data_IF_228088471062
#
_entry.id   IF_228088471062
#
_cell.length_a   1.000
_cell.length_b   1.000
_cell.length_c   1.000
_cell.angle_alpha   90.00
_cell.angle_beta   90.00
_cell.angle_gamma   90.00
#
_symmetry.space_group_name_H-M   'P 1'
#
loop_
_entity.id
_entity.type
_entity.pdbx_description
1 polymer ?
#
# COMPACT_ATOMS: atom_id res chain seq x y z
N UNK A 1 24.52 -62.78 -26.40
CA UNK A 1 25.50 -61.45 -25.90
C UNK A 1 25.03 -59.68 -25.82
N UNK A 2 23.69 -59.26 -26.42
CA UNK A 2 23.20 -58.53 -26.08
C UNK A 2 22.40 -57.69 -25.54
N UNK A 3 21.70 -57.78 -24.81
CA UNK A 3 20.37 -58.13 -23.99
C UNK A 3 21.28 -57.30 -22.88
N UNK A 4 22.50 -57.76 -22.26
CA UNK A 4 23.16 -56.60 -21.03
C UNK A 4 23.86 -55.94 -20.94
N UNK A 5 23.99 -55.21 -22.54
CA UNK A 5 25.07 -54.18 -22.82
C UNK A 5 23.56 -53.04 -23.44
N UNK A 6 22.66 -53.44 -23.50
CA UNK A 6 21.88 -52.55 -23.96
C UNK A 6 20.98 -51.81 -22.51
N UNK A 7 20.77 -52.94 -21.72
CA UNK A 7 20.38 -52.73 -20.12
C UNK A 7 21.22 -51.69 -19.25
N UNK A 8 22.53 -51.71 -19.41
CA UNK A 8 23.54 -50.93 -18.91
C UNK A 8 23.34 -49.35 -19.51
N UNK A 9 23.27 -49.28 -20.59
CA UNK A 9 22.67 -48.20 -21.37
C UNK A 9 22.14 -47.57 -21.08
N UNK A 10 20.59 -47.90 -20.92
CA UNK A 10 19.58 -47.67 -20.76
C UNK A 10 19.99 -46.94 -19.07
N UNK A 11 20.47 -47.50 -18.38
CA UNK A 11 20.46 -47.12 -17.06
C UNK A 11 20.85 -46.05 -16.53
N UNK A 12 22.39 -46.18 -17.58
CA UNK A 12 23.30 -44.61 -17.70
C UNK A 12 22.87 -43.82 -18.07
N UNK A 13 21.79 -43.55 -19.33
CA UNK A 13 21.10 -42.91 -19.77
C UNK A 13 19.79 -42.25 -18.77
N UNK A 14 19.70 -42.83 -17.96
CA UNK A 14 18.50 -42.69 -16.71
C UNK A 14 19.03 -41.67 -15.74
N UNK A 15 19.86 -42.23 -15.01
CA UNK A 15 21.13 -41.60 -14.15
C UNK A 15 21.63 -40.02 -14.41
N UNK A 16 22.02 -39.97 -16.13
CA UNK A 16 22.15 -38.56 -16.79
C UNK A 16 20.91 -37.88 -16.37
N UNK A 17 20.28 -38.07 -17.06
CA UNK A 17 18.21 -37.54 -17.15
C UNK A 17 18.37 -37.06 -15.66
N UNK A 18 18.53 -38.00 -14.62
CA UNK A 18 18.34 -37.57 -13.29
C UNK A 18 19.50 -36.32 -12.54
N UNK A 19 20.59 -36.83 -12.94
CA UNK A 19 21.54 -35.92 -12.47
C UNK A 19 21.33 -34.57 -12.61
N UNK A 20 20.49 -34.33 -14.46
CA UNK A 20 20.54 -32.73 -14.88
C UNK A 20 19.39 -32.32 -14.21
N UNK A 21 18.27 -33.27 -14.06
CA UNK A 21 16.91 -33.18 -13.36
C UNK A 21 17.08 -32.67 -12.01
N UNK A 22 18.12 -33.28 -10.87
CA UNK A 22 17.98 -32.83 -9.41
C UNK A 22 19.01 -31.41 -9.71
N UNK A 23 20.03 -31.18 -10.22
CA UNK A 23 20.73 -29.80 -10.84
C UNK A 23 19.88 -28.70 -10.98
N UNK A 24 18.98 -28.95 -11.71
CA UNK A 24 18.44 -27.92 -12.59
C UNK A 24 17.28 -27.72 -11.52
N UNK A 25 16.39 -28.49 -10.47
CA UNK A 25 15.72 -28.45 -9.04
C UNK A 25 16.31 -27.81 -7.79
N UNK A 26 17.56 -28.62 -7.82
CA UNK A 26 18.57 -27.27 -6.52
C UNK A 26 18.55 -25.77 -7.10
N UNK A 27 19.02 -25.82 -8.21
CA UNK A 27 19.11 -24.48 -8.25
C UNK A 27 18.15 -23.46 -8.02
N UNK A 28 16.90 -24.00 -8.69
CA UNK A 28 15.59 -23.62 -8.27
C UNK A 28 15.22 -23.46 -7.26
N UNK A 29 14.95 -23.97 -6.15
CA UNK A 29 15.11 -24.33 -4.75
C UNK A 29 15.69 -23.00 -4.24
N UNK A 30 17.12 -22.92 -4.48
CA UNK A 30 17.94 -22.27 -3.92
C UNK A 30 17.27 -20.59 -4.61
N UNK A 31 17.34 -20.31 -5.86
CA UNK A 31 16.32 -18.91 -6.25
C UNK A 31 15.30 -18.73 -5.25
N UNK A 32 14.66 -20.01 -5.08
CA UNK A 32 13.28 -19.67 -4.41
C UNK A 32 13.24 -19.21 -3.07
N UNK A 33 14.56 -19.97 -2.28
CA UNK A 33 14.72 -19.80 -0.85
C UNK A 33 15.14 -18.52 -0.74
N UNK A 34 16.10 -17.79 -1.70
CA UNK A 34 16.64 -16.17 -1.52
C UNK A 34 15.62 -15.59 -2.42
N UNK A 35 14.41 -15.79 -3.12
CA UNK A 35 13.32 -14.59 -2.94
C UNK A 35 12.54 -14.95 -1.62
N UNK A 36 11.90 -16.14 -1.36
CA UNK A 36 11.43 -15.82 0.80
C UNK A 36 12.20 -14.56 1.41
N UNK A 37 13.76 -14.72 1.12
CA UNK A 37 14.49 -14.24 2.28
C UNK A 37 14.27 -12.59 1.84
N UNK A 38 14.33 -11.99 0.39
CA UNK A 38 13.97 -10.77 0.18
C UNK A 38 12.54 -10.51 0.50
N UNK A 39 11.62 -11.32 0.32
CA UNK A 39 10.12 -11.16 0.62
C UNK A 39 9.95 -10.59 1.72
N UNK A 40 10.31 -11.32 2.98
CA UNK A 40 10.20 -11.01 4.00
C UNK A 40 11.02 -9.84 4.59
N UNK A 41 12.27 -9.31 3.92
CA UNK A 41 12.80 -8.22 3.91
C UNK A 41 12.17 -7.08 3.37
N UNK A 42 11.51 -6.84 2.05
CA UNK A 42 10.46 -5.89 1.71
C UNK A 42 9.37 -5.85 2.34
N UNK A 43 8.68 -6.85 3.08
CA UNK A 43 7.25 -6.55 3.81
C UNK A 43 7.76 -6.16 4.84
N UNK A 44 8.49 -6.42 5.61
CA UNK A 44 8.95 -5.34 7.38
C UNK A 44 9.25 -4.11 6.89
N UNK A 45 10.36 -4.35 5.81
CA UNK A 45 10.54 -2.49 5.65
C UNK A 45 9.56 -1.81 4.93
N UNK A 46 8.51 -1.69 4.37
CA UNK A 46 7.27 -1.67 3.66
C UNK A 46 6.85 -0.75 5.24
N UNK A 47 6.15 -1.74 5.83
CA UNK A 47 5.62 -1.72 7.81
C UNK A 47 6.86 -0.84 8.30
N UNK A 48 7.79 -0.76 8.32
CA UNK A 48 8.38 0.27 9.19
C UNK A 48 8.39 1.66 8.12
N UNK A 49 8.20 1.57 6.78
CA UNK A 49 8.02 2.57 5.92
C UNK A 49 7.12 3.09 6.32
N UNK A 50 5.76 2.73 6.51
CA UNK A 50 4.56 3.37 6.73
C UNK A 50 4.30 3.82 8.28
N UNK A 51 4.97 3.08 8.85
CA UNK A 51 5.19 3.46 10.23
C UNK A 51 5.65 4.87 10.48
N UNK A 52 7.09 5.15 9.92
CA UNK A 52 7.99 6.63 9.59
C UNK A 52 6.84 7.31 9.09
N UNK A 53 6.68 7.49 8.45
CA UNK A 53 5.46 8.40 7.73
C UNK A 53 3.96 8.41 8.48
N UNK A 54 3.55 7.95 9.30
CA UNK A 54 2.84 8.27 10.63
C UNK A 54 3.16 9.03 11.28
N UNK A 55 4.08 8.78 11.66
CA UNK A 55 4.92 9.54 12.92
C UNK A 55 6.09 10.59 12.45
N UNK A 56 5.73 11.01 11.07
CA UNK A 56 6.35 12.40 10.21
C UNK A 56 7.78 12.17 10.17
N UNK A 57 8.40 11.16 10.17
CA UNK A 57 9.76 10.91 9.74
C UNK A 57 10.05 10.70 8.15
N UNK A 58 9.84 11.70 7.81
CA UNK A 58 9.70 11.53 6.27
C UNK A 58 11.15 11.46 5.57
N UNK A 59 12.05 12.18 6.20
CA UNK A 59 13.17 11.51 5.47
C UNK A 59 13.63 10.32 5.66
N UNK A 60 13.82 9.47 6.86
CA UNK A 60 13.88 8.77 7.08
C UNK A 60 12.50 7.43 6.00
N UNK A 61 11.85 7.45 6.25
CA UNK A 61 10.42 7.02 4.93
C UNK A 61 11.42 7.31 3.95
N UNK A 62 11.80 7.96 3.49
CA UNK A 62 12.09 8.10 1.95
C UNK A 62 13.41 7.69 1.85
N UNK A 63 14.42 7.29 3.08
CA UNK A 63 15.09 5.83 2.29
C UNK A 63 15.14 4.80 2.54
N UNK A 64 13.91 4.74 3.44
CA UNK A 64 13.15 3.20 3.87
C UNK A 64 12.87 2.72 2.19
N UNK A 65 12.36 3.80 1.68
CA UNK A 65 11.76 3.55 0.43
C UNK A 65 12.86 3.11 -0.93
N UNK A 66 13.83 3.98 -0.87
CA UNK A 66 14.82 3.66 -1.80
C UNK A 66 15.66 2.05 -1.60
N UNK A 67 15.98 2.16 -0.34
CA UNK A 67 16.17 0.42 -0.06
C UNK A 67 15.62 -1.16 -0.82
N UNK A 68 13.78 -0.20 -0.52
CA UNK A 68 12.54 -0.93 -1.12
C UNK A 68 12.83 -1.27 -2.33
N UNK A 69 13.36 0.27 -3.11
CA UNK A 69 13.13 -0.03 -4.66
C UNK A 69 14.33 -0.74 -5.26
N UNK A 70 15.48 -0.98 -4.08
CA UNK A 70 17.01 -2.16 -4.83
C UNK A 70 16.56 -3.36 -4.32
N UNK A 71 15.44 -3.57 -3.93
CA UNK A 71 14.68 -5.16 -3.70
C UNK A 71 14.10 -5.54 -4.79
N UNK A 72 12.91 -4.52 -5.22
CA UNK A 72 12.32 -4.96 -6.24
C UNK A 72 13.12 -4.85 -7.51
N UNK A 73 14.31 -4.42 -7.54
CA UNK A 73 15.02 -4.09 -9.12
C UNK A 73 15.84 -5.68 -9.02
N UNK A 74 16.38 -5.96 -7.66
CA UNK A 74 16.98 -7.22 -7.33
C UNK A 74 15.93 -8.37 -7.45
N UNK A 75 14.61 -8.49 -6.91
CA UNK A 75 13.26 -9.22 -7.88
C UNK A 75 13.52 -9.32 -9.32
N UNK A 76 13.13 -8.16 -9.66
CA UNK A 76 13.42 -8.41 -11.62
C UNK A 76 14.45 -8.60 -12.17
N UNK A 77 15.80 -8.82 -11.49
CA UNK A 77 16.98 -8.94 -12.22
C UNK A 77 17.10 -10.61 -11.49
N UNK A 78 17.14 -11.06 -10.78
CA UNK A 78 16.88 -12.44 -10.49
C UNK A 78 15.65 -13.50 -10.64
N UNK A 79 14.53 -13.02 -11.14
CA UNK A 79 13.34 -13.94 -11.74
C UNK A 79 13.03 -13.56 -13.02
N UNK A 80 14.04 -12.61 -13.88
CA UNK A 80 13.77 -12.05 -15.28
C UNK A 80 13.60 -13.70 -16.49
N UNK A 81 14.51 -14.78 -15.66
CA UNK A 81 13.99 -15.98 -16.57
C UNK A 81 13.23 -16.84 -15.89
N UNK A 82 12.54 -16.76 -14.58
CA UNK A 82 11.59 -17.58 -13.62
C UNK A 82 10.23 -16.96 -13.26
N UNK A 83 9.37 -16.45 -14.72
CA UNK A 83 8.14 -15.94 -14.05
C UNK A 83 7.53 -16.96 -13.64
N UNK A 84 7.36 -18.00 -13.29
CA UNK A 84 6.59 -18.76 -12.37
C UNK A 84 6.96 -18.55 -10.76
N UNK A 85 8.18 -17.65 -10.30
CA UNK A 85 8.82 -17.62 -9.04
C UNK A 85 8.41 -16.15 -8.72
N UNK A 86 8.40 -15.22 -10.07
CA UNK A 86 8.04 -13.99 -9.88
C UNK A 86 6.10 -14.05 -9.44
N UNK A 87 5.62 -14.77 -9.91
CA UNK A 87 4.19 -14.90 -9.88
C UNK A 87 3.69 -15.36 -8.70
N UNK A 88 4.52 -16.09 -7.62
CA UNK A 88 4.55 -16.36 -6.66
C UNK A 88 4.10 -15.38 -5.44
N UNK A 89 2.73 -16.15 -4.78
CA UNK A 89 2.60 -15.14 -3.89
C UNK A 89 3.15 -14.44 -3.25
N UNK A 90 3.99 -15.38 -2.47
CA UNK A 90 5.39 -14.18 -1.23
C UNK A 90 6.05 -13.44 -2.35
N UNK A 91 6.36 -13.37 -3.43
CA UNK A 91 6.85 -12.28 -4.13
C UNK A 91 5.94 -11.25 -4.60
N UNK A 92 4.61 -11.56 -4.65
CA UNK A 92 3.12 -10.80 -5.52
C UNK A 92 2.72 -9.72 -4.13
N UNK A 93 2.83 -10.24 -2.90
CA UNK A 93 2.43 -9.76 -1.73
C UNK A 93 3.71 -8.99 -1.01
N UNK A 94 4.70 -9.24 -1.10
CA UNK A 94 5.75 -8.11 -1.06
C UNK A 94 5.87 -7.03 -1.88
N UNK A 95 5.63 -7.25 -3.31
CA UNK A 95 5.34 -6.18 -4.14
C UNK A 95 4.09 -5.09 -3.83
N UNK A 96 2.90 -5.84 -3.46
CA UNK A 96 2.03 -5.12 -3.00
C UNK A 96 2.19 -4.07 -2.10
N UNK A 97 2.68 -4.60 -1.36
CA UNK A 97 3.27 -3.68 0.48
C UNK A 97 4.17 -2.76 -0.26
N UNK A 98 4.94 -2.69 -0.96
CA UNK A 98 5.89 -2.24 -1.30
C UNK A 98 5.28 -0.86 -2.21
N UNK A 99 4.24 -1.04 -2.94
CA UNK A 99 3.67 -0.07 -3.51
C UNK A 99 2.59 0.31 -2.53
N UNK A 100 1.94 0.15 -1.06
CA UNK A 100 1.09 0.72 -0.49
C UNK A 100 2.18 1.58 -0.13
N UNK A 101 3.23 1.15 0.35
CA UNK A 101 4.17 2.25 1.34
C UNK A 101 4.85 3.17 0.78
N UNK A 102 4.41 3.15 -0.99
CA UNK A 102 5.13 4.27 -1.37
C UNK A 102 3.87 4.98 -1.90
N UNK A 103 3.16 4.23 -2.12
CA UNK A 103 1.68 5.44 -2.59
C UNK A 103 1.24 6.52 -1.26
N UNK A 104 1.17 5.11 -0.08
CA UNK A 104 0.97 6.18 0.98
C UNK A 104 1.85 7.55 1.18
N UNK A 105 2.89 7.44 1.19
CA UNK A 105 4.70 8.10 1.40
C UNK A 105 3.64 9.07 0.41
N UNK A 106 3.49 9.10 -1.24
CA UNK A 106 3.12 9.90 -2.01
C UNK A 106 2.06 11.00 -1.76
N UNK A 107 1.10 10.52 -1.39
CA UNK A 107 -0.41 11.09 -1.11
C UNK A 107 -0.07 11.77 -0.12
N UNK A 108 0.32 11.14 1.42
CA UNK A 108 0.70 12.43 2.42
C UNK A 108 1.51 13.51 2.41
N UNK A 109 2.13 13.41 1.30
CA UNK A 109 3.17 14.43 0.86
C UNK A 109 3.10 15.28 -0.19
N UNK A 110 1.65 14.88 -0.72
CA UNK A 110 1.49 15.87 -1.81
C UNK A 110 2.21 15.92 -3.31
N UNK A 111 2.76 14.55 -3.34
CA UNK A 111 3.53 14.19 -4.20
C UNK A 111 3.17 13.37 -5.45
N UNK A 112 3.55 13.41 -6.92
CA UNK A 112 2.49 12.69 -7.51
C UNK A 112 2.44 11.21 -7.22
N UNK A 113 1.67 10.40 -7.53
CA UNK A 113 1.27 9.14 -7.87
C UNK A 113 2.48 8.55 -8.21
N UNK A 114 3.44 7.29 -7.80
CA UNK A 114 4.15 6.96 -8.18
C UNK A 114 3.77 5.87 -9.53
N UNK A 115 3.64 5.52 -10.41
CA UNK A 115 2.95 4.65 -11.58
C UNK A 115 3.65 3.21 -11.48
N UNK A 116 2.83 2.30 -11.86
CA UNK A 116 3.70 0.64 -11.60
C UNK A 116 5.26 0.30 -12.79
N UNK A 117 5.53 1.66 -13.16
CA UNK A 117 6.38 1.44 -13.96
C UNK A 117 7.50 1.84 -13.41
N UNK A 118 6.91 2.97 -12.58
CA UNK A 118 8.41 4.08 -11.98
C UNK A 118 8.60 2.89 -10.01
N UNK A 119 7.57 2.12 -9.81
CA UNK A 119 8.24 0.99 -8.75
C UNK A 119 8.68 -0.16 -9.72
N UNK A 120 8.58 -0.31 -10.72
CA UNK A 120 8.82 -1.97 -11.45
C UNK A 120 8.21 -2.82 -11.16
N UNK A 121 7.36 -2.94 -10.99
CA UNK A 121 6.06 -4.27 -10.52
C UNK A 121 4.97 -3.88 -11.71
N UNK A 122 4.21 -5.26 -11.90
CA UNK A 122 3.25 -5.66 -12.25
C UNK A 122 2.05 -4.31 -12.22
N UNK A 123 1.10 -4.53 -12.74
CA UNK A 123 0.05 -3.65 -12.42
C UNK A 123 -1.16 -4.33 -11.45
N UNK A 124 -1.11 -5.80 -11.35
CA UNK A 124 -1.79 -6.32 -9.93
C UNK A 124 -1.29 -6.19 -9.05
N UNK A 125 -0.31 -5.99 -8.62
CA UNK A 125 0.28 -5.79 -7.24
C UNK A 125 0.66 -4.34 -7.16
N UNK A 126 0.63 -3.26 -8.49
CA UNK A 126 0.32 -2.29 -8.15
C UNK A 126 -1.65 -1.63 -7.72
N UNK A 127 -2.04 -1.94 -8.45
CA UNK A 127 -3.87 -1.56 -7.73
C UNK A 127 -3.99 -2.15 -6.66
N UNK A 128 -3.54 -3.66 -6.10
CA UNK A 128 -3.58 -4.40 -4.96
C UNK A 128 -2.76 -2.85 -3.62
N UNK A 129 -1.88 -2.45 -3.73
CA UNK A 129 -1.27 -1.98 -3.21
C UNK A 129 -2.35 -0.53 -3.13
N UNK A 130 -2.30 0.00 -3.84
CA UNK A 130 -3.15 1.33 -4.09
C UNK A 130 -4.43 1.30 -3.38
N UNK A 131 -5.21 -0.16 -3.25
CA UNK A 131 -6.33 -0.30 -2.17
C UNK A 131 -6.00 -0.33 -0.98
N UNK A 132 -4.51 -1.31 -0.79
CA UNK A 132 -4.08 -1.05 0.45
C UNK A 132 -3.83 0.27 1.28
N UNK A 133 -3.31 1.31 0.53
CA UNK A 133 -2.99 2.60 0.92
C UNK A 133 -4.24 3.21 1.32
N UNK A 134 -5.14 3.31 0.59
CA UNK A 134 -6.37 3.80 1.23
C UNK A 134 -7.00 3.79 3.15
N UNK A 135 -6.88 2.29 3.15
CA UNK A 135 -6.66 1.83 4.57
C UNK A 135 -5.75 3.13 5.64
N UNK A 136 -4.56 3.39 5.38
CA UNK A 136 -3.65 4.33 5.61
C UNK A 136 -3.83 5.70 5.59
N UNK A 137 -4.36 5.94 4.44
CA UNK A 137 -5.22 7.31 4.29
C UNK A 137 -6.04 7.54 5.54
N UNK A 138 -7.07 6.62 5.81
CA UNK A 138 -7.63 6.95 6.66
C UNK A 138 -7.48 7.30 8.14
N UNK A 139 -6.37 6.26 8.40
CA UNK A 139 -5.51 6.63 9.54
C UNK A 139 -4.95 8.02 9.87
N UNK A 140 -4.81 8.23 8.31
CA UNK A 140 -3.88 9.98 8.56
C UNK A 140 -5.24 10.66 8.39
N UNK A 141 -6.22 10.51 7.99
CA UNK A 141 -7.50 11.82 7.88
C UNK A 141 -8.13 11.38 9.36
N UNK A 142 -7.98 10.40 10.22
CA UNK A 142 -8.80 10.28 11.77
C UNK A 142 -7.47 11.41 12.42
N UNK A 143 -6.13 11.23 12.84
CA UNK A 143 -5.12 12.32 13.09
C UNK A 143 -5.58 13.37 12.72
N UNK A 144 -5.56 13.80 11.47
CA UNK A 144 -5.92 15.41 11.02
C UNK A 144 -7.07 15.42 11.50
N UNK A 145 -8.22 14.96 11.86
CA UNK A 145 -9.47 15.39 12.07
C UNK A 145 -8.91 15.75 13.46
N UNK A 146 -8.44 14.72 14.65
CA UNK A 146 -8.04 15.04 15.81
C UNK A 146 -6.81 16.50 15.98
N UNK A 147 -5.95 16.42 15.03
CA UNK A 147 -5.28 18.05 15.13
C UNK A 147 -6.25 19.18 14.30
N UNK A 148 -7.77 18.82 13.99
CA UNK A 148 -8.08 19.69 13.85
C UNK A 148 -7.98 20.60 12.31
N UNK A 149 -7.11 19.64 11.41
CA UNK A 149 -6.76 20.06 10.23
C UNK A 149 -8.10 19.38 8.97
N UNK A 150 -9.36 20.02 9.06
CA UNK A 150 -10.29 19.23 8.21
C UNK A 150 -9.91 19.79 6.56
N UNK A 151 -9.28 20.58 6.28
CA UNK A 151 -8.97 21.06 4.73
C UNK A 151 -8.32 19.97 4.32
N UNK A 152 -7.48 19.35 5.15
CA UNK A 152 -6.23 18.23 4.65
C UNK A 152 -6.90 16.84 4.57
N UNK A 153 -7.79 16.53 5.34
CA UNK A 153 -8.58 15.55 5.89
C UNK A 153 -9.76 15.07 4.86
N UNK A 154 -10.15 16.81 3.95
CA UNK A 154 -11.19 16.24 3.24
C UNK A 154 -10.59 16.39 1.74
N UNK A 155 -9.25 16.99 2.02
CA UNK A 155 -8.48 16.67 0.67
C UNK A 155 -8.22 15.02 0.29
N UNK A 156 -7.64 14.39 1.34
CA UNK A 156 -7.56 13.23 1.39
C UNK A 156 -8.51 12.12 0.74
N UNK A 157 -9.81 12.49 1.59
CA UNK A 157 -11.49 11.59 1.03
C UNK A 157 -11.36 11.94 -0.04
N UNK A 158 -11.46 13.17 -0.83
CA UNK A 158 -11.32 13.16 -2.33
C UNK A 158 -10.76 12.16 -2.90
N UNK A 159 -9.16 12.13 -2.64
CA UNK A 159 -8.32 11.02 -3.25
C UNK A 159 -8.80 9.60 -3.15
N UNK A 160 -9.19 9.15 -1.57
CA UNK A 160 -9.59 8.11 -1.66
C UNK A 160 -11.13 7.52 -2.57
N UNK A 161 -12.42 8.67 -2.97
CA UNK A 161 -13.06 8.22 -3.54
C UNK A 161 -12.35 8.38 -5.24
N UNK A 162 -11.78 8.95 -5.72
CA UNK A 162 -11.25 8.69 -6.83
C UNK A 162 -10.36 7.66 -7.23
N UNK A 163 -9.50 7.05 -5.92
CA UNK A 163 -9.39 5.73 -5.73
C UNK A 163 -10.10 4.50 -6.22
N UNK A 164 -11.25 4.63 -5.72
CA UNK A 164 -12.16 3.82 -5.54
C UNK A 164 -13.31 3.73 -7.31
N UNK A 165 -13.20 4.87 -7.53
CA UNK A 165 -13.68 5.60 -9.19
C UNK A 165 -12.97 5.01 -9.82
N UNK A 166 -11.74 4.51 -9.63
CA UNK A 166 -10.84 3.92 -10.33
C UNK A 166 -11.03 2.55 -10.79
N UNK A 167 -10.85 1.80 -8.71
CA UNK A 167 -10.61 0.78 -8.86
C UNK A 167 -11.93 -0.33 -9.10
N UNK A 168 -13.55 0.11 -8.95
CA UNK A 168 -14.40 -0.43 -9.65
C UNK A 168 -13.90 -0.75 -10.74
N UNK A 169 -13.70 -0.19 -12.13
CA UNK A 169 -14.08 -0.06 -13.29
C UNK A 169 -12.87 -1.28 -13.35
N UNK A 170 -12.10 -1.77 -12.71
CA UNK A 170 -11.39 -3.20 -13.73
C UNK A 170 -12.06 -4.37 -13.11
N UNK A 171 -13.23 -4.71 -14.26
CA UNK A 171 -14.10 -5.75 -14.40
C UNK A 171 -13.06 -6.97 -15.00
N UNK A 172 -12.20 -7.79 -13.95
CA UNK A 172 -11.26 -8.89 -14.76
C UNK A 172 -11.19 -10.08 -13.48
N UNK A 173 -10.96 -11.45 -13.71
CA UNK A 173 -11.14 -12.31 -12.83
C UNK A 173 -9.90 -12.24 -12.12
N UNK A 174 -10.09 -13.08 -10.82
CA UNK A 174 -9.75 -12.56 -9.81
C UNK A 174 -8.05 -13.32 -9.93
N UNK A 175 -7.34 -14.33 -10.75
CA UNK A 175 -6.75 -15.16 -11.57
C UNK A 175 -6.06 -13.83 -12.36
N UNK A 176 -6.51 -13.07 -12.72
CA UNK A 176 -5.40 -11.70 -13.26
C UNK A 176 -4.86 -10.56 -12.65
N UNK A 177 -6.12 -10.30 -11.43
CA UNK A 177 -6.31 -9.33 -10.79
C UNK A 177 -5.69 -9.30 -8.88
N UNK A 178 -5.39 -10.70 -8.96
CA UNK A 178 -4.64 -11.15 -7.94
C UNK A 178 -6.04 -11.37 -6.07
N UNK A 179 -7.29 -10.81 -6.77
CA UNK A 179 -8.35 -10.60 -5.73
C UNK A 179 -8.44 -9.20 -5.30
N UNK A 180 -7.98 -8.05 -6.39
CA UNK A 180 -8.72 -6.53 -6.22
C UNK A 180 -10.03 -6.75 -5.91
N UNK A 181 -10.84 -7.28 -6.47
CA UNK A 181 -12.42 -6.92 -6.26
C UNK A 181 -12.47 -7.20 -4.76
N UNK A 182 -12.30 -7.95 -4.09
CA UNK A 182 -11.84 -7.49 -2.72
C UNK A 182 -11.36 -7.03 -2.14
N UNK A 183 -10.35 -6.37 -2.46
CA UNK A 183 -10.09 -5.40 -2.08
C UNK A 183 -10.44 -3.79 -2.61
N UNK A 184 -11.21 -3.66 -3.48
CA UNK A 184 -12.32 -2.96 -3.85
C UNK A 184 -12.97 -2.63 -2.99
N UNK A 185 -13.93 -3.56 -2.50
CA UNK A 185 -14.74 -4.16 -1.27
C UNK A 185 -14.52 -3.27 -0.11
N UNK A 186 -13.33 -3.46 0.48
CA UNK A 186 -12.26 -3.08 1.29
C UNK A 186 -12.40 -1.67 1.59
N UNK A 187 -12.19 -1.00 0.51
CA UNK A 187 -11.90 0.05 0.35
C UNK A 187 -12.98 0.87 0.32
N UNK A 188 -14.08 0.62 -0.29
CA UNK A 188 -15.49 0.92 0.11
C UNK A 188 -15.84 1.23 1.10
N UNK A 189 -15.73 0.19 1.87
CA UNK A 189 -15.83 0.16 3.55
C UNK A 189 -15.54 1.15 4.50
N UNK A 190 -13.64 1.58 3.75
CA UNK A 190 -13.21 2.38 4.38
C UNK A 190 -13.72 3.62 4.36
N UNK A 191 -13.69 4.11 2.90
CA UNK A 191 -14.15 5.74 2.31
C UNK A 191 -15.42 5.50 3.09
N UNK A 192 -16.67 4.80 3.34
CA UNK A 192 -18.01 5.15 3.61
C UNK A 192 -17.85 5.50 4.97
N UNK A 193 -16.82 4.88 5.78
CA UNK A 193 -16.73 4.96 7.05
C UNK A 193 -16.04 6.46 7.26
N UNK A 194 -14.99 6.40 6.69
CA UNK A 194 -14.21 7.98 6.84
C UNK A 194 -14.74 9.14 6.30
N UNK A 195 -16.20 9.24 5.37
CA UNK A 195 -16.98 10.11 5.17
C UNK A 195 -17.42 10.49 6.00
N UNK A 196 -18.12 9.26 6.68
CA UNK A 196 -19.21 9.41 7.95
C UNK A 196 -18.42 10.16 9.03
N UNK A 197 -16.89 10.03 9.65
CA UNK A 197 -16.28 10.61 10.44
C UNK A 197 -16.00 11.76 10.12
N UNK A 198 -15.83 12.40 9.03
CA UNK A 198 -14.87 13.60 8.86
C UNK A 198 -16.28 14.69 8.51
N UNK A 199 -18.16 14.07 8.17
CA UNK A 199 -19.03 14.76 8.18
C UNK A 199 -19.39 15.03 9.70
N UNK A 200 -19.28 14.07 10.74
CA UNK A 200 -19.69 14.40 11.77
C UNK A 200 -18.56 15.47 12.65
N UNK A 201 -17.01 15.51 12.08
CA UNK A 201 -16.24 16.40 12.75
C UNK A 201 -16.84 17.56 11.77
N UNK A 202 -16.85 18.11 10.85
CA UNK A 202 -16.98 19.22 10.49
C UNK A 202 -18.37 19.94 10.70
N UNK A 203 -19.48 18.99 11.16
CA UNK A 203 -21.02 19.42 11.91
C UNK A 203 -20.13 19.83 13.16
N UNK A 204 -19.31 19.07 14.51
CA UNK A 204 -19.20 19.57 15.06
C UNK A 204 -18.17 20.81 15.24
N UNK A 205 -17.63 20.74 14.53
CA UNK A 205 -16.35 21.93 14.31
C UNK A 205 -17.51 23.60 14.00
N UNK A 206 -18.39 22.88 13.01
CA UNK A 206 -19.69 24.23 12.60
C UNK A 206 -20.48 24.81 14.18
N UNK A 207 -20.64 23.70 14.90
CA UNK A 207 -21.56 24.11 15.84
C UNK A 207 -20.58 25.16 17.22
N UNK A 208 -19.58 24.53 17.38
CA UNK A 208 -18.37 24.91 18.07
C UNK A 208 -18.22 26.65 17.87
N UNK A 209 -17.89 26.76 16.31
CA UNK A 209 -17.76 28.25 16.07
C UNK A 209 -18.75 28.85 16.19
N UNK A 210 -20.46 28.28 15.86
CA UNK A 210 -21.41 29.15 16.26
C UNK A 210 -21.68 29.37 17.87
N UNK A 211 -21.36 28.44 18.41
CA UNK A 211 -21.21 28.61 20.13
C UNK A 211 -19.80 30.10 20.36
N UNK A 212 -18.97 29.88 19.62
CA UNK A 212 -18.06 31.15 19.75
C UNK A 212 -18.83 32.57 19.27
N UNK A 213 -19.22 32.51 18.13
CA UNK A 213 -19.89 33.77 18.05
C UNK A 213 -20.96 34.09 18.59
N UNK A 214 -21.69 32.96 18.85
CA UNK A 214 -23.00 33.52 19.93
C UNK A 214 -22.48 34.31 22.03
N UNK A 215 -21.41 33.33 21.83
CA UNK A 215 -20.75 33.95 23.56
C UNK A 215 -20.23 35.55 23.10
N UNK A 216 -19.51 35.44 21.73
CA UNK A 216 -19.19 37.30 21.60
C UNK A 216 -20.40 37.92 21.68
N UNK A 217 -21.32 37.97 20.95
CA UNK A 217 -22.47 38.16 20.92
C UNK A 217 -23.20 38.88 22.24
N UNK A 218 -23.02 37.88 23.13
CA UNK A 218 -23.66 37.79 24.60
C UNK A 218 -22.93 38.94 24.98
N UNK A 219 -21.55 38.27 25.25
CA UNK A 219 -21.12 39.18 26.20
C UNK A 219 -20.25 40.39 25.99
N UNK A 220 -20.23 41.21 24.38
CA UNK A 220 -20.08 42.33 23.80
C UNK A 220 -21.52 43.54 23.99
N UNK A 221 -22.04 42.92 24.08
CA UNK A 221 -23.81 43.34 24.41
C UNK A 221 -23.68 43.78 26.29
N UNK A 222 -23.26 42.62 26.65
CA UNK A 222 -23.23 42.99 28.09
C UNK A 222 -22.46 43.66 28.69
N UNK A 223 -21.15 43.73 27.58
CA UNK A 223 -20.43 45.12 27.92
C UNK A 223 -20.39 46.30 27.96
N UNK A 224 -20.95 47.03 26.70
CA UNK A 224 -22.10 47.95 26.27
C UNK A 224 -22.93 48.44 27.21
N UNK A 225 -23.76 47.22 27.41
CA UNK A 225 -24.83 48.18 28.63
C UNK A 225 -24.38 47.82 29.75
N UNK A 226 -23.24 47.89 30.47
CA UNK A 226 -22.71 48.13 31.56
C UNK A 226 -21.80 49.91 31.56
N UNK A 227 -21.34 50.21 30.22
CA UNK A 227 -20.98 51.40 29.69
C UNK A 227 -21.87 52.56 29.71
N UNK A 228 -22.81 52.37 29.32
CA UNK A 228 -24.46 52.86 29.28
C UNK A 228 -24.87 53.83 30.30
N UNK A 229 -24.49 52.66 31.69
CA UNK A 229 -25.02 53.37 32.85
C UNK A 229 -23.81 53.57 33.91
N UNK A 230 -22.50 54.18 33.27
CA UNK A 230 -21.63 54.47 33.89
C UNK A 230 -21.31 56.14 33.59
N UNK A 231 -22.28 56.16 32.96
CA UNK A 231 -22.29 57.47 32.80
C UNK A 231 -23.92 58.70 33.06
#
# INVERSE_FOLDING_TARGET
MGFRGYRRQEVDELNDIAQRALEALEARHQTREKMLGLSRRLIRQSANTIRAVHRGELETAKQMLEEGRAVVEQFNADLADEPGLYEAGYVQDALKEFAEASITYALIRRQPLPGPEELNMDHAAYLNGLGEAMGELRRDILDLIRAGNMSRAEELLRTMDQVYDVLVTVDYPDAITRGLRRRTDMVRGVLEKTRGDLTMAVRQQRLEDTLREFEEKVLGQQGRERSAQSE
#
